data_IF_429873900492
#
_entry.id   IF_429873900492
#
_cell.length_a   1.000
_cell.length_b   1.000
_cell.length_c   1.000
_cell.angle_alpha   90.00
_cell.angle_beta   90.00
_cell.angle_gamma   90.00
#
_symmetry.space_group_name_H-M   'P 1'
#
loop_
_entity.id
_entity.type
_entity.pdbx_description
1 polymer ?
#
# COMPACT_ATOMS: atom_id res chain seq x y z
N UNK A 1 -15.81 -5.22 2.68
CA UNK A 1 -13.55 -4.97 2.28
C UNK A 1 -13.17 -6.19 3.14
N UNK A 2 -11.96 -6.70 2.04
CA UNK A 2 -11.53 -7.40 2.26
C UNK A 2 -9.95 -7.16 3.63
N UNK A 3 -9.34 -8.61 4.15
CA UNK A 3 -8.26 -8.17 4.86
C UNK A 3 -7.22 -8.84 4.44
N UNK A 4 -6.11 -8.65 4.24
CA UNK A 4 -4.78 -8.39 4.00
C UNK A 4 -3.58 -8.45 4.80
N UNK A 5 -2.46 -8.75 4.19
CA UNK A 5 -1.37 -8.44 4.91
C UNK A 5 0.08 -8.73 3.99
N UNK A 6 0.94 -7.44 4.24
CA UNK A 6 2.39 -7.33 3.62
C UNK A 6 3.10 -8.61 3.89
N UNK A 7 3.87 -9.22 3.23
CA UNK A 7 4.13 -10.45 2.87
C UNK A 7 5.90 -10.28 3.67
N UNK A 8 6.05 -9.69 3.66
CA UNK A 8 7.49 -8.80 4.20
C UNK A 8 7.25 -8.53 5.90
N UNK A 9 6.85 -8.40 6.20
CA UNK A 9 6.26 -8.88 7.62
C UNK A 9 6.83 -10.04 8.27
N UNK A 10 6.67 -11.34 6.89
CA UNK A 10 6.81 -12.96 7.05
C UNK A 10 7.89 -13.35 6.53
N UNK A 11 8.72 -13.64 7.28
CA UNK A 11 10.45 -13.92 7.00
C UNK A 11 10.45 -15.88 6.29
N UNK A 12 11.24 -15.90 5.88
CA UNK A 12 11.17 -16.93 5.12
C UNK A 12 11.15 -17.34 3.80
N UNK A 13 11.47 -18.99 3.02
CA UNK A 13 11.00 -18.81 1.66
C UNK A 13 9.41 -18.59 1.40
N UNK A 14 9.57 -17.91 0.01
CA UNK A 14 8.04 -17.51 -0.72
C UNK A 14 7.18 -18.58 0.03
N UNK A 15 7.72 -19.65 -0.52
CA UNK A 15 6.57 -21.08 0.11
C UNK A 15 6.11 -20.98 1.28
N UNK A 16 7.33 -20.65 2.64
CA UNK A 16 6.69 -20.71 3.71
C UNK A 16 6.31 -19.67 4.33
N UNK A 17 5.90 -18.59 3.60
CA UNK A 17 5.82 -17.07 3.51
C UNK A 17 4.20 -17.39 3.00
N UNK A 18 3.77 -18.13 2.15
CA UNK A 18 2.46 -18.35 1.99
C UNK A 18 1.57 -19.16 2.58
N UNK A 19 2.30 -20.56 3.52
CA UNK A 19 1.62 -21.03 4.08
C UNK A 19 1.69 -20.41 5.80
N UNK A 20 2.35 -19.61 5.65
CA UNK A 20 2.60 -18.36 6.72
C UNK A 20 1.33 -17.49 7.36
N UNK A 21 1.13 -17.00 5.61
CA UNK A 21 -0.20 -15.86 5.77
C UNK A 21 -1.32 -16.70 5.76
N UNK A 22 -1.85 -17.92 5.15
CA UNK A 22 -2.73 -18.82 5.10
C UNK A 22 -3.19 -19.32 6.58
N UNK A 23 -2.08 -19.65 7.23
CA UNK A 23 -1.95 -20.13 8.77
C UNK A 23 -2.60 -19.55 9.64
N UNK A 24 -2.41 -17.90 9.53
CA UNK A 24 -2.72 -16.99 9.65
C UNK A 24 -4.47 -16.82 9.61
N UNK A 25 -4.71 -16.95 8.72
CA UNK A 25 -5.90 -16.81 8.09
C UNK A 25 -6.53 -15.53 6.89
N UNK A 26 -4.94 -14.93 6.69
CA UNK A 26 -5.17 -14.10 5.55
C UNK A 26 -5.70 -14.98 4.48
N UNK A 27 -6.46 -14.63 3.55
CA UNK A 27 -7.22 -14.49 1.88
C UNK A 27 -6.64 -13.85 0.85
N UNK A 28 -5.47 -12.64 1.27
CA UNK A 28 -5.20 -12.03 1.01
C UNK A 28 -3.73 -11.45 1.22
N UNK A 29 -2.90 -10.85 0.23
CA UNK A 29 -1.22 -10.88 0.53
C UNK A 29 -0.56 -9.42 -0.51
N UNK A 30 -0.14 -8.75 0.20
CA UNK A 30 0.37 -7.70 -0.67
C UNK A 30 1.93 -8.38 -1.18
N UNK A 31 2.44 -7.85 -2.12
CA UNK A 31 3.81 -8.29 -2.95
C UNK A 31 4.90 -7.28 -2.89
N UNK A 32 6.18 -7.46 -2.32
CA UNK A 32 6.68 -6.66 -3.56
C UNK A 32 7.59 -6.37 -4.90
N UNK A 33 7.73 -6.18 -5.71
CA UNK A 33 8.22 -6.29 -7.26
C UNK A 33 9.29 -8.00 -7.13
N UNK A 34 8.22 -8.88 -8.44
CA UNK A 34 9.32 -9.79 -8.65
C UNK A 34 9.39 -11.12 -7.86
N UNK A 35 8.70 -10.93 -6.40
CA UNK A 35 8.23 -11.68 -5.25
C UNK A 35 7.29 -12.70 -6.18
N UNK A 36 7.51 -14.73 -5.36
CA UNK A 36 6.94 -15.06 -5.97
C UNK A 36 6.82 -15.22 -7.50
N UNK A 37 7.85 -14.84 -8.50
CA UNK A 37 8.20 -15.09 -10.17
C UNK A 37 7.83 -16.30 -10.44
N UNK A 38 8.19 -17.60 -9.95
CA UNK A 38 8.26 -18.46 -9.74
C UNK A 38 7.29 -19.37 -10.52
N UNK A 39 6.72 -20.08 -11.41
CA UNK A 39 5.44 -20.83 -11.89
C UNK A 39 5.24 -22.09 -10.36
N UNK A 40 6.70 -22.61 -9.16
CA UNK A 40 6.49 -22.71 -8.56
C UNK A 40 5.45 -22.47 -7.05
N UNK A 41 6.54 -21.22 -6.87
CA UNK A 41 5.59 -20.04 -5.95
C UNK A 41 4.42 -19.36 -6.28
N UNK A 42 3.98 -19.39 -7.38
CA UNK A 42 2.21 -19.06 -7.67
C UNK A 42 2.07 -20.21 -7.38
N UNK A 43 1.80 -21.03 -7.85
CA UNK A 43 1.05 -22.16 -7.23
C UNK A 43 0.89 -22.46 -5.80
N UNK A 44 2.12 -22.22 -5.03
CA UNK A 44 2.00 -22.33 -3.54
C UNK A 44 1.12 -21.10 -3.29
N UNK A 45 0.89 -20.02 -3.92
CA UNK A 45 -0.46 -19.56 -3.61
C UNK A 45 -1.67 -19.35 -3.43
N UNK A 46 -1.89 -20.36 -4.80
CA UNK A 46 -3.11 -20.62 -5.02
C UNK A 46 -3.59 -21.42 -3.83
N UNK A 47 -2.15 -22.72 -4.01
CA UNK A 47 -2.98 -24.33 -3.21
C UNK A 47 -3.14 -23.51 -2.01
N UNK A 48 -2.47 -22.82 -1.64
CA UNK A 48 -2.96 -21.98 0.20
C UNK A 48 -4.56 -21.10 -0.20
N UNK A 49 -5.36 -20.84 -0.98
CA UNK A 49 -6.11 -20.05 -1.32
C UNK A 49 -5.75 -18.42 -1.13
N UNK A 50 -4.84 -18.54 -1.42
CA UNK A 50 -4.38 -16.79 -1.39
C UNK A 50 -4.28 -16.35 -2.84
N UNK A 51 -4.80 -15.05 -2.99
CA UNK A 51 -4.97 -13.89 -3.41
C UNK A 51 -3.75 -12.98 -3.45
N UNK A 52 -3.25 -12.37 -4.76
CA UNK A 52 -2.40 -11.20 -4.32
C UNK A 52 -3.59 -9.65 -4.48
N UNK A 53 -3.74 -9.23 -3.56
CA UNK A 53 -4.02 -8.17 -3.70
C UNK A 53 -3.43 -6.52 -4.42
N UNK A 54 -2.26 -6.37 -3.79
CA UNK A 54 -1.65 -5.20 -3.68
C UNK A 54 -0.23 -5.69 -4.52
N UNK A 55 0.64 -4.67 -5.08
CA UNK A 55 2.02 -4.99 -5.79
C UNK A 55 2.54 -3.53 -5.00
N UNK A 56 3.91 -3.61 -4.25
CA UNK A 56 4.37 -2.24 -3.81
C UNK A 56 6.01 -1.95 -5.22
N UNK A 57 4.85 -1.25 -5.99
CA UNK A 57 5.48 -0.97 -7.02
C UNK A 57 6.92 -0.46 -7.42
N UNK A 58 7.38 0.49 -6.32
CA UNK A 58 8.45 1.66 -6.62
C UNK A 58 9.52 0.60 -5.53
N UNK A 59 9.10 -0.13 -4.45
CA UNK A 59 10.47 -0.98 -4.00
C UNK A 59 11.32 -1.72 -5.12
N UNK A 60 12.73 -1.18 -4.80
CA UNK A 60 13.49 -2.12 -5.33
C UNK A 60 13.91 -1.11 -6.69
N UNK A 61 13.56 -0.19 -6.96
CA UNK A 61 13.48 0.81 -7.94
C UNK A 61 15.36 1.33 -7.82
N UNK A 62 15.66 0.50 -9.07
CA UNK A 62 17.18 1.24 -8.97
C UNK A 62 17.74 2.57 -8.79
N UNK A 63 18.61 2.97 -7.80
CA UNK A 63 19.19 4.23 -7.23
C UNK A 63 18.86 5.37 -8.24
N UNK A 64 19.47 5.29 -9.36
CA UNK A 64 19.60 5.96 -10.33
C UNK A 64 18.32 6.50 -11.36
N UNK A 65 16.99 5.50 -11.01
CA UNK A 65 15.49 6.20 -11.11
C UNK A 65 15.17 6.55 -10.36
N UNK A 66 14.21 7.62 -10.80
CA UNK A 66 13.39 8.74 -10.14
C UNK A 66 12.60 9.31 -10.99
N UNK A 67 11.20 9.33 -10.53
CA UNK A 67 10.25 9.76 -11.63
C UNK A 67 9.92 11.00 -11.90
N UNK A 68 10.85 11.90 -10.44
CA UNK A 68 10.19 13.03 -10.50
C UNK A 68 12.04 14.26 -10.72
N UNK A 69 12.94 13.31 -11.57
CA UNK A 69 14.04 13.73 -11.07
C UNK A 69 13.70 14.92 -13.14
N UNK A 70 15.29 15.84 -12.69
CA UNK A 70 15.43 16.62 -13.74
C UNK A 70 15.81 15.96 -14.75
N UNK A 71 16.86 14.95 -14.85
CA UNK A 71 17.32 13.90 -15.52
C UNK A 71 16.07 12.74 -16.27
N UNK A 72 16.33 13.36 -17.70
CA UNK A 72 15.17 12.62 -18.28
C UNK A 72 15.54 11.11 -18.61
N UNK A 73 16.87 10.64 -18.31
CA UNK A 73 17.24 9.47 -18.42
C UNK A 73 16.70 8.78 -17.04
N UNK A 74 17.02 9.30 -16.03
CA UNK A 74 16.97 8.29 -14.47
C UNK A 74 15.03 8.27 -14.64
N UNK A 75 14.49 9.03 -15.37
CA UNK A 75 12.57 9.14 -15.31
C UNK A 75 12.46 7.71 -16.35
N UNK A 76 12.90 8.01 -17.44
CA UNK A 76 12.36 6.81 -17.92
C UNK A 76 13.18 5.22 -17.69
N UNK A 77 13.91 5.31 -17.01
CA UNK A 77 14.32 4.00 -16.19
C UNK A 77 13.26 3.93 -15.03
N UNK A 78 13.21 5.20 -14.27
CA UNK A 78 11.74 4.63 -13.41
C UNK A 78 10.42 3.96 -13.69
N UNK A 79 10.24 5.20 -14.96
CA UNK A 79 8.32 4.84 -15.61
C UNK A 79 8.90 3.15 -16.36
N UNK A 80 10.29 2.73 -16.94
CA UNK A 80 10.63 1.38 -17.33
C UNK A 80 10.27 0.11 -15.92
N UNK A 81 10.82 0.72 -14.87
CA UNK A 81 11.01 0.01 -13.91
C UNK A 81 9.57 -0.85 -13.19
N UNK A 82 8.78 0.64 -13.33
CA UNK A 82 7.41 0.58 -12.67
C UNK A 82 6.09 0.05 -13.94
N UNK A 83 6.34 0.00 -14.90
CA UNK A 83 5.53 -0.69 -15.96
C UNK A 83 5.66 -2.45 -15.60
N UNK A 84 7.61 -2.76 -16.04
CA UNK A 84 7.64 -4.20 -15.05
C UNK A 84 6.97 -4.66 -14.68
N UNK A 85 6.84 -3.58 -13.29
CA UNK A 85 6.23 -4.05 -12.14
C UNK A 85 4.63 -3.98 -12.24
N UNK A 86 4.30 -3.21 -12.67
CA UNK A 86 2.61 -3.50 -13.14
C UNK A 86 2.50 -4.40 -13.67
N UNK A 87 3.37 -4.54 -14.83
CA UNK A 87 3.18 -6.06 -15.93
C UNK A 87 3.13 -7.27 -14.98
N UNK A 88 4.41 -7.48 -13.67
CA UNK A 88 3.67 -8.61 -13.07
C UNK A 88 3.56 -8.77 -11.99
N UNK A 89 2.76 -7.54 -11.56
CA UNK A 89 1.65 -7.49 -10.48
C UNK A 89 -0.07 -7.72 -10.91
N UNK A 90 0.02 -7.62 -12.41
CA UNK A 90 -0.73 -7.75 -13.11
C UNK A 90 -1.11 -9.78 -13.32
N UNK A 91 0.01 -9.73 -13.79
CA UNK A 91 0.26 -11.56 -14.38
C UNK A 91 0.25 -12.52 -12.76
N UNK A 92 0.18 -11.94 -11.50
CA UNK A 92 -0.13 -12.20 -10.60
C UNK A 92 -1.42 -11.97 -9.75
N UNK A 93 -2.25 -11.32 -10.74
CA UNK A 93 -3.67 -11.40 -10.17
C UNK A 93 -3.69 -10.03 -9.29
N UNK A 94 -3.01 -9.43 -9.10
CA UNK A 94 -3.07 -7.99 -8.26
C UNK A 94 -4.24 -7.11 -8.95
N UNK A 95 -4.83 -6.71 -7.92
CA UNK A 95 -5.90 -5.59 -8.25
C UNK A 95 -5.35 -4.20 -7.95
N UNK A 96 -4.41 -3.59 -7.27
CA UNK A 96 -3.49 -2.53 -7.17
C UNK A 96 -2.09 -2.53 -7.12
N UNK A 97 -1.69 -1.64 -7.11
CA UNK A 97 -0.43 -1.13 -7.34
C UNK A 97 -0.09 0.16 -6.61
N UNK A 98 1.10 0.17 -5.51
CA UNK A 98 1.36 1.49 -4.85
C UNK A 98 2.61 2.20 -5.75
N UNK A 99 3.01 3.46 -5.41
CA UNK A 99 4.13 4.26 -5.57
C UNK A 99 3.97 4.99 -4.46
N UNK A 100 5.33 4.95 -4.04
CA UNK A 100 5.99 6.02 -3.12
C UNK A 100 6.16 7.51 -3.37
N UNK A 101 5.87 8.71 -3.28
CA UNK A 101 6.37 10.14 -3.73
C UNK A 101 8.00 10.63 -3.65
N UNK A 102 8.63 10.87 -4.60
CA UNK A 102 10.17 11.09 -3.96
C UNK A 102 10.46 12.41 -2.85
N UNK A 103 11.01 13.14 -2.58
CA UNK A 103 11.35 13.84 -1.66
C UNK A 103 11.39 15.51 -2.00
N UNK A 104 11.24 15.52 -3.26
CA UNK A 104 11.71 16.90 -3.58
C UNK A 104 10.07 17.78 -4.66
N UNK A 105 9.32 18.56 -3.24
CA UNK A 105 8.28 18.84 -3.54
C UNK A 105 8.40 19.34 -4.74
N UNK A 106 9.68 20.62 -5.42
CA UNK A 106 9.69 21.48 -6.33
C UNK A 106 9.53 20.58 -8.07
N UNK A 107 9.67 19.08 -7.84
CA UNK A 107 9.05 17.93 -8.51
C UNK A 107 7.95 17.62 -8.86
N UNK A 108 6.67 18.06 -8.11
CA UNK A 108 5.34 17.41 -8.72
C UNK A 108 4.87 17.05 -10.08
N UNK A 109 5.07 18.38 -10.62
CA UNK A 109 4.78 18.71 -11.91
C UNK A 109 5.51 17.11 -12.90
N UNK A 110 6.58 16.67 -12.62
CA UNK A 110 7.12 15.76 -13.49
C UNK A 110 6.64 14.46 -12.91
N UNK A 111 6.56 14.34 -11.61
CA UNK A 111 6.06 13.28 -11.02
C UNK A 111 4.41 12.68 -11.43
N UNK A 112 3.42 14.24 -11.66
CA UNK A 112 2.09 14.25 -12.21
C UNK A 112 2.53 13.68 -13.50
N UNK A 113 3.17 13.98 -14.34
CA UNK A 113 3.05 13.64 -15.53
C UNK A 113 3.94 12.14 -15.63
N UNK A 114 4.68 11.71 -15.04
CA UNK A 114 5.26 10.07 -14.78
C UNK A 114 3.93 9.08 -14.47
N UNK A 115 2.94 9.63 -13.06
CA UNK A 115 2.04 9.04 -12.66
C UNK A 115 0.84 8.77 -13.42
N UNK A 116 0.26 9.87 -14.62
CA UNK A 116 -0.28 9.79 -15.70
C UNK A 116 -0.30 8.73 -16.63
N UNK A 117 1.02 8.54 -17.19
CA UNK A 117 1.96 7.56 -17.86
C UNK A 117 1.18 6.04 -17.34
N UNK A 118 1.45 5.95 -16.31
CA UNK A 118 1.67 4.78 -15.47
C UNK A 118 0.37 4.21 -15.43
N UNK A 119 -1.01 5.31 -14.80
CA UNK A 119 -2.33 5.13 -14.31
C UNK A 119 -2.83 4.74 -15.81
N UNK A 120 -2.18 5.12 -16.83
CA UNK A 120 -2.83 4.62 -18.24
C UNK A 120 -2.37 3.19 -18.55
N UNK A 121 -1.01 2.71 -18.02
CA UNK A 121 -0.38 1.54 -17.91
C UNK A 121 -1.04 0.34 -17.28
N UNK A 122 -1.79 1.25 -15.83
CA UNK A 122 -2.23 0.43 -15.27
C UNK A 122 -3.97 -0.01 -15.99
N UNK A 123 -4.63 1.13 -15.98
CA UNK A 123 -5.95 0.72 -16.83
C UNK A 123 -5.81 -0.54 -17.83
N UNK A 124 -4.41 0.01 -18.86
CA UNK A 124 -4.35 -1.50 -19.78
C UNK A 124 -4.76 -3.29 -19.25
N UNK A 125 -4.18 -2.57 -17.68
CA UNK A 125 -3.95 -3.61 -17.10
C UNK A 125 -4.84 -4.21 -16.28
N UNK A 126 -5.79 -3.42 -16.05
CA UNK A 126 -7.39 -3.70 -14.95
C UNK A 126 -6.36 -3.54 -13.39
N UNK A 127 -5.66 -2.55 -13.14
CA UNK A 127 -4.45 -2.73 -11.82
C UNK A 127 -4.92 -1.07 -11.71
N UNK A 128 -5.36 -0.68 -10.09
CA UNK A 128 -5.53 0.35 -9.89
C UNK A 128 -4.04 1.31 -9.43
N UNK A 129 -3.95 2.16 -9.53
CA UNK A 129 -2.70 3.10 -9.51
C UNK A 129 -2.65 3.54 -8.32
N UNK A 130 -2.07 3.61 -7.19
CA UNK A 130 -2.28 4.19 -6.05
C UNK A 130 -1.21 4.91 -5.38
N UNK A 131 -1.05 6.08 -5.04
CA UNK A 131 -0.06 7.04 -4.31
C UNK A 131 -0.45 6.82 -2.79
N UNK A 132 0.91 6.28 -2.05
CA UNK A 132 0.70 6.56 -0.67
C UNK A 132 1.58 7.99 -0.82
N UNK A 133 0.85 8.54 0.28
CA UNK A 133 1.51 9.74 1.31
C UNK A 133 2.94 9.35 2.12
N UNK A 134 3.43 10.07 2.01
CA UNK A 134 4.52 9.47 3.13
C UNK A 134 5.35 10.49 3.80
N UNK A 135 5.56 10.56 4.94
CA UNK A 135 6.28 11.91 6.01
C UNK A 135 7.39 11.90 5.66
N UNK A 136 7.65 13.44 5.06
CA UNK A 136 9.24 13.70 4.95
C UNK A 136 9.22 13.67 3.23
N UNK A 137 8.25 12.64 2.56
CA UNK A 137 8.67 12.97 0.91
C UNK A 137 7.64 14.37 0.57
N UNK A 138 7.81 14.54 -0.83
CA UNK A 138 7.09 15.27 -1.44
C UNK A 138 5.83 15.44 -1.06
N UNK A 139 4.55 14.74 -0.86
CA UNK A 139 3.67 14.22 -0.35
C UNK A 139 3.52 13.97 0.65
N UNK A 140 3.81 14.68 2.20
CA UNK A 140 3.57 13.79 3.28
C UNK A 140 2.51 13.87 4.01
N UNK A 141 1.58 14.54 3.77
CA UNK A 141 -0.10 14.00 3.87
C UNK A 141 -0.79 13.71 2.91
N UNK A 142 -1.94 12.76 3.86
CA UNK A 142 -3.07 12.62 2.95
C UNK A 142 -3.90 13.60 2.36
N UNK A 143 -4.19 14.69 2.74
CA UNK A 143 -4.89 15.76 2.84
C UNK A 143 -4.13 16.37 1.17
N UNK A 144 -2.83 16.37 1.41
CA UNK A 144 -1.74 16.80 0.03
C UNK A 144 -2.21 16.00 -1.38
N UNK A 145 -1.88 15.22 -0.63
CA UNK A 145 -2.24 13.76 -1.81
C UNK A 145 -3.24 13.44 -2.16
N UNK A 146 -4.33 13.63 -1.84
CA UNK A 146 -5.92 13.69 -2.48
C UNK A 146 -5.78 14.88 -3.33
N UNK A 147 -5.36 16.47 -2.39
CA UNK A 147 -5.73 17.36 -3.65
C UNK A 147 -4.84 17.33 -4.80
N UNK A 148 -3.48 16.99 -4.94
CA UNK A 148 -2.85 16.42 -5.51
C UNK A 148 -3.04 15.53 -7.27
N UNK A 149 -3.40 14.45 -6.28
CA UNK A 149 -4.31 13.40 -7.18
C UNK A 149 -5.85 14.40 -8.02
N UNK A 150 -6.50 14.71 -6.87
CA UNK A 150 -7.40 15.78 -7.58
C UNK A 150 -7.29 16.68 -8.86
N UNK A 151 -5.36 17.44 -8.50
CA UNK A 151 -5.30 18.30 -9.44
C UNK A 151 -4.70 17.84 -10.76
N UNK A 152 -3.88 16.64 -10.60
CA UNK A 152 -3.53 15.89 -12.34
C UNK A 152 -4.88 14.96 -12.82
N UNK A 153 -6.18 15.01 -12.15
CA UNK A 153 -7.55 14.22 -12.79
C UNK A 153 -7.27 13.30 -13.34
N UNK A 154 -6.24 12.29 -13.19
CA UNK A 154 -6.27 10.72 -13.90
C UNK A 154 -7.50 10.11 -13.23
N UNK A 155 -8.37 9.59 -13.89
CA UNK A 155 -9.72 8.43 -13.24
C UNK A 155 -8.73 6.92 -12.80
N UNK A 156 -7.64 6.74 -12.86
CA UNK A 156 -6.98 5.50 -12.76
C UNK A 156 -5.80 6.01 -11.46
N UNK A 157 -5.76 6.77 -10.92
CA UNK A 157 -4.99 7.69 -9.50
C UNK A 157 -5.75 7.72 -8.93
N UNK A 158 -5.28 6.87 -7.19
CA UNK A 158 -6.33 7.15 -6.19
C UNK A 158 -4.84 7.22 -4.87
N UNK A 159 -5.67 7.81 -3.91
CA UNK A 159 -4.75 7.63 -2.55
C UNK A 159 -4.85 5.82 -2.13
N UNK A 160 -3.41 5.79 -1.88
CA UNK A 160 -3.01 4.71 -0.78
C UNK A 160 -2.95 5.33 0.11
N UNK A 161 -4.16 5.00 1.45
CA UNK A 161 -4.16 5.67 2.95
C UNK A 161 -2.97 4.57 3.52
N UNK A 162 -2.14 4.98 4.03
CA UNK A 162 -1.50 4.28 5.84
C UNK A 162 -2.17 5.10 6.59
N UNK A 163 -2.40 4.35 7.63
CA UNK A 163 -3.20 5.01 8.86
C UNK A 163 -2.03 5.50 9.90
N UNK A 164 -0.74 4.78 10.29
CA UNK A 164 0.39 5.40 10.65
C UNK A 164 0.97 6.44 10.56
N UNK A 165 0.95 6.20 8.78
CA UNK A 165 1.81 7.67 8.29
C UNK A 165 0.53 9.07 8.20
N UNK A 166 -0.73 8.77 8.33
CA UNK A 166 -1.46 9.73 8.58
C UNK A 166 -1.67 10.39 10.32
N UNK A 167 -1.12 9.66 11.07
CA UNK A 167 -1.03 9.62 12.67
C UNK A 167 0.44 10.26 12.47
N UNK A 168 0.95 10.22 12.17
CA UNK A 168 2.74 11.19 12.20
C UNK A 168 2.48 12.15 11.24
N UNK A 169 1.32 12.42 10.87
CA UNK A 169 1.28 14.06 9.75
C UNK A 169 0.48 14.70 10.33
N UNK A 170 -0.12 14.10 11.91
CA UNK A 170 -1.16 15.26 12.71
C UNK A 170 -2.75 14.97 12.20
N UNK A 171 -3.06 13.84 10.90
CA UNK A 171 -4.20 13.42 10.34
C UNK A 171 -5.10 12.41 11.05
N UNK A 172 -6.49 12.92 11.42
CA UNK A 172 -7.69 11.91 11.58
C UNK A 172 -7.68 11.27 9.99
N UNK A 173 -7.16 9.72 10.45
CA UNK A 173 -7.60 8.51 9.59
C UNK A 173 -9.04 8.47 8.94
N UNK A 174 -9.95 8.82 10.09
CA UNK A 174 -11.66 8.88 9.90
C UNK A 174 -11.65 9.60 8.54
N UNK A 175 -11.77 10.93 9.01
CA UNK A 175 -11.42 12.65 8.62
C UNK A 175 -11.20 12.25 6.94
N UNK A 176 -10.02 11.40 6.89
CA UNK A 176 -8.86 11.30 5.41
C UNK A 176 -9.93 10.85 4.53
N UNK A 177 -10.32 9.28 4.80
CA UNK A 177 -10.98 8.31 4.82
C UNK A 177 -12.39 9.47 4.15
N UNK A 178 -13.33 10.10 4.39
CA UNK A 178 -14.32 10.60 4.34
C UNK A 178 -13.82 11.91 3.60
N UNK A 179 -12.98 12.39 3.25
CA UNK A 179 -12.35 13.15 2.24
C UNK A 179 -12.14 12.97 0.67
N UNK A 180 -11.46 11.79 1.10
CA UNK A 180 -10.57 10.73 -0.25
C UNK A 180 -11.99 10.29 -1.27
N UNK A 181 -13.26 9.96 -0.01
CA UNK A 181 -14.00 9.50 -0.68
C UNK A 181 -14.22 8.36 -1.50
N UNK A 182 -14.65 8.73 -3.07
CA UNK A 182 -14.32 7.39 -3.99
C UNK A 182 -12.60 7.84 -4.82
N UNK A 183 -11.60 8.40 -4.21
CA UNK A 183 -10.46 8.64 -4.21
C UNK A 183 -9.36 7.64 -3.76
N UNK A 184 -10.59 7.00 -2.43
CA UNK A 184 -9.60 5.79 -1.85
C UNK A 184 -9.18 4.53 -2.33
N UNK A 185 -8.16 4.50 -2.85
CA UNK A 185 -7.94 2.95 -3.89
C UNK A 185 -7.54 2.01 -2.66
N UNK A 186 -6.78 1.90 -2.06
CA UNK A 186 -5.93 1.23 -0.67
C UNK A 186 -5.88 1.42 0.39
N UNK A 187 -5.71 0.89 1.31
CA UNK A 187 -5.34 1.59 2.68
C UNK A 187 -4.22 0.30 3.13
N UNK A 188 -3.49 0.97 3.95
CA UNK A 188 -2.43 0.13 5.01
C UNK A 188 -2.69 0.32 6.64
N UNK A 189 -2.64 -0.87 7.18
CA UNK A 189 -3.09 -0.31 9.09
C UNK A 189 -1.66 -1.26 9.35
N UNK A 190 -1.42 -0.10 10.37
CA UNK A 190 -0.38 -0.20 11.23
C UNK A 190 -0.11 0.85 12.23
N UNK A 191 0.58 0.80 13.04
CA UNK A 191 1.18 1.93 14.42
C UNK A 191 2.23 2.44 14.65
N UNK A 192 2.31 3.71 14.75
CA UNK A 192 3.71 4.26 15.03
C UNK A 192 3.25 4.66 16.47
N UNK A 193 4.76 5.37 16.65
CA UNK A 193 4.82 6.21 18.18
C UNK A 193 4.00 8.07 17.93
N UNK A 194 3.63 8.05 16.97
CA UNK A 194 3.17 9.55 16.14
C UNK A 194 4.98 10.16 15.96
N UNK A 195 6.07 9.83 15.59
CA UNK A 195 6.98 10.48 15.36
C UNK A 195 7.59 9.55 14.35
N UNK A 196 8.05 8.56 14.17
CA UNK A 196 8.67 7.34 13.44
C UNK A 196 8.14 6.70 12.87
N UNK A 197 8.47 6.18 11.68
CA UNK A 197 7.93 4.87 11.07
C UNK A 197 7.95 3.81 11.49
N UNK A 198 6.99 3.31 12.18
CA UNK A 198 7.39 2.03 12.70
C UNK A 198 7.42 0.87 12.08
N UNK A 199 5.90 0.99 11.63
CA UNK A 199 4.93 -0.18 11.45
C UNK A 199 4.41 -1.16 12.55
N UNK A 200 4.87 -0.62 13.60
CA UNK A 200 4.41 -1.42 14.96
C UNK A 200 2.61 -2.43 14.81
N UNK A 201 2.66 -3.21 15.31
CA UNK A 201 0.99 -4.09 15.39
C UNK A 201 0.31 -2.74 16.00
N UNK A 202 -0.85 -3.34 15.48
CA UNK A 202 -2.03 -1.96 15.82
C UNK A 202 -2.12 -2.32 17.50
N UNK A 203 -2.57 -0.95 17.61
CA UNK A 203 -2.60 -0.50 19.41
C UNK A 203 -1.30 -0.74 20.34
N UNK A 204 -0.61 -1.20 19.88
CA UNK A 204 1.14 -0.98 20.10
C UNK A 204 1.83 0.28 20.21
N UNK A 205 1.30 0.94 19.68
CA UNK A 205 1.60 2.72 19.24
C UNK A 205 0.62 3.79 20.09
N UNK A 206 0.41 4.89 18.85
CA UNK A 206 -0.44 5.67 19.40
C UNK A 206 -2.31 5.68 19.16
N UNK A 207 -2.04 4.46 17.99
CA UNK A 207 -3.76 4.14 17.46
C UNK A 207 -4.42 3.85 18.29
N UNK A 208 -5.37 3.71 18.88
CA UNK A 208 -6.54 3.35 19.91
C UNK A 208 -7.85 2.65 19.28
N UNK A 209 -7.85 1.72 19.81
CA UNK A 209 -9.06 0.32 18.92
C UNK A 209 -10.72 1.85 18.75
N UNK A 210 -10.79 2.87 19.73
CA UNK A 210 -11.79 3.42 18.87
C UNK A 210 -11.07 4.45 17.54
N UNK A 211 -10.26 4.47 17.73
CA UNK A 211 -9.52 5.94 16.46
C UNK A 211 -9.65 4.23 15.24
N UNK A 212 -9.33 3.54 15.30
CA UNK A 212 -9.38 2.19 14.13
C UNK A 212 -11.33 2.33 13.89
N UNK A 213 -12.23 1.98 15.01
CA UNK A 213 -13.51 1.82 14.55
C UNK A 213 -13.91 2.68 13.87
N UNK A 214 -13.71 4.03 14.30
CA UNK A 214 -14.22 5.18 13.35
C UNK A 214 -13.59 5.45 11.73
N UNK A 215 -12.29 4.72 12.02
CA UNK A 215 -11.44 4.55 10.88
C UNK A 215 -12.66 3.26 9.84
N UNK A 216 -12.71 2.45 10.14
CA UNK A 216 -13.44 0.99 9.78
C UNK A 216 -14.77 1.59 8.91
N UNK A 217 -15.74 2.75 10.12
CA UNK A 217 -16.90 2.99 10.22
C UNK A 217 -17.01 4.00 8.98
N UNK A 218 -16.13 5.05 8.77
CA UNK A 218 -15.84 5.92 7.53
C UNK A 218 -15.51 5.06 6.64
N UNK A 219 -15.05 3.88 5.86
CA UNK A 219 -14.69 3.11 5.00
C UNK A 219 -16.06 2.49 4.55
N UNK A 220 -17.08 2.18 5.78
CA UNK A 220 -18.10 1.23 5.82
C UNK A 220 -19.21 2.87 4.60
N UNK A 221 -18.71 4.09 5.22
CA UNK A 221 -20.09 5.09 5.34
C UNK A 221 -19.64 5.73 3.67
N UNK A 222 -18.48 5.35 3.50
CA UNK A 222 -18.01 5.76 1.75
C UNK A 222 -18.26 4.77 1.03
N UNK A 223 -19.19 3.82 1.40
CA UNK A 223 -18.91 2.85 0.11
C UNK A 223 -17.89 1.44 0.17
N UNK A 224 -16.37 1.60 0.35
CA UNK A 224 -15.64 1.13 0.54
C UNK A 224 -15.36 -0.40 0.26
N UNK A 225 -14.72 -0.88 -0.95
CA UNK A 225 -15.23 -2.69 -1.26
C UNK A 225 -13.84 -3.08 -1.39
N UNK A 226 -12.62 -1.74 -0.96
CA UNK A 226 -10.92 -2.57 -1.63
C UNK A 226 -10.88 -3.81 0.03
N UNK A 227 -9.53 -3.66 -0.46
CA UNK A 227 -8.43 -4.54 0.82
C UNK A 227 -7.89 -3.40 1.44
N UNK A 228 -8.33 -4.16 2.59
CA UNK A 228 -7.28 -3.43 4.09
C UNK A 228 -6.13 -4.35 3.93
N UNK A 229 -4.73 -3.90 4.30
CA UNK A 229 -3.82 -5.03 4.08
C UNK A 229 -3.09 -4.56 5.66
N UNK A 230 -2.86 -5.17 6.63
CA UNK A 230 -1.39 -4.99 7.76
C UNK A 230 0.03 -5.20 7.40
N UNK A 231 0.49 -3.87 7.11
CA UNK A 231 1.72 -3.77 6.79
C UNK A 231 2.53 -3.56 8.18
N UNK A 232 3.31 -4.51 8.86
CA UNK A 232 4.00 -4.29 9.75
C UNK A 232 5.22 -4.44 9.83
N UNK A 233 6.18 -4.46 10.65
CA UNK A 233 7.80 -4.10 10.39
C UNK A 233 8.60 -5.30 10.41
N UNK A 234 9.09 -5.96 9.80
CA UNK A 234 9.69 -7.73 9.65
C UNK A 234 10.80 -7.78 11.31
N UNK A 235 11.10 -6.60 11.72
CA UNK A 235 11.85 -6.85 12.80
C UNK A 235 11.10 -6.57 14.13
N UNK A 236 9.84 -6.64 14.39
CA UNK A 236 9.33 -6.88 15.29
C UNK A 236 9.54 -8.12 16.38
N UNK A 237 9.21 -7.91 17.53
CA UNK A 237 9.96 -8.93 18.57
C UNK A 237 9.18 -9.93 18.01
N UNK A 238 8.16 -10.02 17.92
CA UNK A 238 7.30 -11.61 17.17
C UNK A 238 6.15 -11.05 16.18
N UNK A 239 6.92 -11.18 14.59
CA UNK A 239 5.98 -11.08 13.42
C UNK A 239 4.95 -11.08 13.54
N UNK A 240 4.85 -12.63 13.78
CA UNK A 240 3.86 -13.40 13.19
C UNK A 240 2.56 -13.28 14.32
N UNK A 241 3.06 -13.23 15.81
CA UNK A 241 2.02 -13.20 16.99
C UNK A 241 1.22 -11.42 16.29
N UNK A 242 2.63 -10.65 16.48
CA UNK A 242 1.98 -9.06 15.52
C UNK A 242 1.08 -8.94 14.92
N UNK A 243 0.78 -9.34 13.60
CA UNK A 243 0.18 -10.11 12.66
C UNK A 243 -1.46 -10.80 13.29
N UNK A 244 -1.20 -11.86 13.77
CA UNK A 244 -2.13 -12.20 14.56
C UNK A 244 -3.28 -11.46 15.09
N UNK A 245 -2.58 -10.73 16.18
CA UNK A 245 -3.19 -9.52 16.95
C UNK A 245 -3.82 -8.77 16.23
N UNK A 246 -2.88 -7.92 15.33
CA UNK A 246 -3.70 -6.88 14.55
C UNK A 246 -4.74 -7.63 13.65
N UNK A 247 -4.78 -8.29 13.23
CA UNK A 247 -5.94 -9.18 12.70
C UNK A 247 -6.96 -9.69 13.53
N UNK A 248 -7.27 -10.10 14.44
CA UNK A 248 -8.11 -9.73 15.44
C UNK A 248 -8.73 -8.31 15.71
N UNK A 249 -8.15 -7.32 15.80
CA UNK A 249 -8.20 -6.13 16.06
C UNK A 249 -8.99 -5.56 15.07
N UNK A 250 -8.67 -5.84 14.07
CA UNK A 250 -9.30 -5.77 12.76
C UNK A 250 -10.74 -6.11 12.80
N UNK A 251 -10.83 -7.41 12.36
CA UNK A 251 -11.64 -8.48 12.11
C UNK A 251 -12.67 -7.58 13.01
N UNK A 252 -12.86 -7.33 14.95
CA UNK A 252 -13.38 -6.86 15.89
C UNK A 252 -14.12 -5.78 15.49
N UNK A 253 -13.24 -4.52 14.68
CA UNK A 253 -13.96 -3.27 14.22
C UNK A 253 -15.05 -3.59 12.95
N UNK A 254 -14.86 -4.34 12.38
CA UNK A 254 -15.52 -4.83 10.91
C UNK A 254 -16.62 -5.88 10.93
N UNK A 255 -17.41 -5.60 13.10
CA UNK A 255 -18.27 -6.61 13.32
C UNK A 255 -18.74 -7.90 13.21
#
# INVERSE_FOLDING_TARGET
>A
MNLGCCVWAIEGSESRVAARAAALGFDWIDVRPFAFSSDGARRRIREHGLSVSCIAASFGMPEDACLSSPDRDARLRAVSYLDRTLDFGASLGASAAYVVPDEDRSSLDRYAAALERLAERGDELGVTVCVEHFPGSALPTAAGTIAFLRDVGHPNLFLLLDIGHAQMSDEDPAAVISEAGPRLGYVHLDDNDGSRDLHLALTDGILTEAALADAVSALADIGYRGNLSLELHPELPDPLDALKRSREIVLGAMG
#
